data_IF_023642021484
#
_entry.id   IF_023642021484
#
_cell.length_a   1.000
_cell.length_b   1.000
_cell.length_c   1.000
_cell.angle_alpha   90.00
_cell.angle_beta   90.00
_cell.angle_gamma   90.00
#
_symmetry.space_group_name_H-M   'P 1'
#
loop_
_entity.id
_entity.type
_entity.pdbx_description
1 polymer ?
#
# COMPACT_ATOMS: atom_id res chain seq x y z
N UNK A 1 30.77 -8.91 12.96
CA UNK A 1 30.01 -7.14 13.18
C UNK A 1 29.07 -6.61 11.98
N UNK A 2 27.85 -6.54 11.88
CA UNK A 2 26.90 -6.44 10.33
C UNK A 2 27.17 -5.10 10.84
N UNK A 3 27.87 -4.13 10.11
CA UNK A 3 27.50 -2.45 10.08
C UNK A 3 26.49 -2.20 9.39
N UNK A 4 25.69 -1.30 9.98
CA UNK A 4 24.36 -0.72 9.13
C UNK A 4 24.96 0.12 7.89
N UNK A 5 25.21 -0.47 6.81
CA UNK A 5 25.46 0.84 5.97
C UNK A 5 24.52 1.44 5.38
N UNK A 6 23.96 2.87 5.56
CA UNK A 6 22.87 3.27 4.49
C UNK A 6 23.26 3.26 3.33
N UNK A 7 21.88 3.22 2.42
CA UNK A 7 21.89 2.87 0.93
C UNK A 7 21.58 4.13 0.04
N UNK A 8 19.87 4.36 0.92
CA UNK A 8 19.04 5.59 0.43
C UNK A 8 18.54 6.23 1.46
N UNK A 9 18.06 7.74 0.84
CA UNK A 9 17.44 8.58 1.53
C UNK A 9 16.15 8.50 1.13
N UNK A 10 15.32 8.52 1.82
CA UNK A 10 13.22 8.81 1.10
C UNK A 10 13.09 9.91 2.43
N UNK A 11 12.44 10.41 1.77
CA UNK A 11 11.83 11.85 2.33
C UNK A 11 10.36 11.72 1.96
N UNK A 12 9.35 11.77 2.58
CA UNK A 12 7.98 11.58 2.61
C UNK A 12 7.52 12.66 3.27
N UNK A 13 7.13 13.86 2.70
CA UNK A 13 6.35 15.03 3.64
C UNK A 13 5.26 14.84 3.91
N UNK A 14 5.05 15.28 5.01
CA UNK A 14 3.42 15.06 5.53
C UNK A 14 2.16 15.93 4.57
N UNK A 15 1.45 15.13 4.51
CA UNK A 15 0.43 15.39 3.62
C UNK A 15 -1.22 15.62 4.66
N UNK A 16 -1.86 16.16 4.06
CA UNK A 16 -3.28 16.74 4.75
C UNK A 16 -3.94 15.17 5.66
N UNK A 17 -4.43 14.82 6.47
CA UNK A 17 -5.19 14.14 7.03
C UNK A 17 -6.69 14.71 6.96
N UNK A 18 -7.64 13.54 6.36
CA UNK A 18 -8.77 14.31 5.79
C UNK A 18 -9.37 14.76 4.79
N UNK A 19 -8.61 15.41 3.86
CA UNK A 19 -9.08 15.28 2.95
C UNK A 19 -9.57 14.33 1.62
N UNK A 20 -10.96 14.67 1.02
CA UNK A 20 -11.54 13.79 0.27
C UNK A 20 -10.69 13.51 -1.29
N UNK A 21 -10.18 11.98 -1.48
CA UNK A 21 -10.16 11.48 -2.79
C UNK A 21 -9.27 11.62 -3.23
N UNK A 22 -7.79 11.91 -2.92
CA UNK A 22 -6.39 12.39 -3.53
C UNK A 22 -7.03 13.53 -4.56
N UNK A 23 -7.53 14.25 -4.68
CA UNK A 23 -8.01 15.57 -5.82
C UNK A 23 -7.14 16.55 -5.99
N UNK A 24 -6.28 16.47 -5.09
CA UNK A 24 -5.44 17.79 -4.81
C UNK A 24 -4.16 17.41 -4.40
N UNK A 25 -3.02 18.17 -5.08
CA UNK A 25 -1.45 17.74 -4.69
C UNK A 25 -1.14 17.73 -2.87
N UNK A 26 -2.07 18.41 -1.89
CA UNK A 26 -1.91 18.27 -0.92
C UNK A 26 -1.74 17.45 -0.23
N UNK A 27 -2.85 16.37 -0.96
CA UNK A 27 -3.77 15.00 -0.44
C UNK A 27 -3.14 13.84 -1.28
N UNK A 28 -2.06 14.06 -2.58
CA UNK A 28 -1.49 12.82 -3.17
C UNK A 28 -0.01 12.76 -2.28
N UNK A 29 0.30 11.45 -1.59
CA UNK A 29 1.46 11.19 -1.27
C UNK A 29 2.53 11.37 -2.46
N UNK A 30 3.65 11.20 -1.95
CA UNK A 30 5.01 11.39 -2.74
C UNK A 30 6.08 11.08 -1.90
N UNK A 31 6.96 10.28 -2.53
CA UNK A 31 8.34 9.67 -1.64
C UNK A 31 9.18 10.28 -2.55
N UNK A 32 10.04 11.37 -2.18
CA UNK A 32 11.38 11.53 -2.82
C UNK A 32 12.78 10.71 -2.63
N UNK A 33 13.58 10.23 -3.27
CA UNK A 33 14.34 9.28 -3.43
C UNK A 33 15.87 9.59 -3.77
N UNK A 34 16.80 10.01 -2.86
CA UNK A 34 17.99 10.43 -2.64
C UNK A 34 19.13 9.39 -2.45
N UNK A 35 20.30 9.58 -2.93
CA UNK A 35 21.45 9.21 -2.38
C UNK A 35 21.73 9.85 -1.21
N UNK A 36 22.88 9.17 -0.31
CA UNK A 36 22.90 9.77 0.88
C UNK A 36 23.34 11.13 0.82
N UNK A 37 23.51 11.64 0.02
CA UNK A 37 23.36 13.60 -0.42
C UNK A 37 21.97 13.60 -0.27
N UNK A 38 21.03 14.38 0.14
CA UNK A 38 19.65 15.25 -0.30
C UNK A 38 19.60 15.71 -1.48
N UNK A 39 20.86 16.49 -1.80
CA UNK A 39 21.14 17.09 -3.14
C UNK A 39 21.18 16.18 -4.38
N UNK A 40 21.47 15.00 -4.06
CA UNK A 40 21.78 13.76 -5.34
C UNK A 40 20.34 12.72 -5.51
N UNK A 41 19.54 13.67 -6.04
CA UNK A 41 18.35 13.16 -6.43
C UNK A 41 18.16 12.14 -7.04
N UNK A 42 17.38 11.26 -7.13
CA UNK A 42 17.34 10.33 -7.63
C UNK A 42 15.96 10.16 -8.66
N UNK A 43 14.95 9.79 -7.75
CA UNK A 43 14.04 9.52 -8.50
C UNK A 43 12.84 10.69 -7.10
N UNK A 44 11.47 10.89 -7.49
CA UNK A 44 10.26 10.51 -7.11
C UNK A 44 9.12 9.45 -7.70
N UNK A 45 8.54 9.02 -6.42
CA UNK A 45 7.39 8.04 -6.96
C UNK A 45 5.87 8.57 -6.50
N UNK A 46 5.16 9.02 -6.64
CA UNK A 46 4.14 9.88 -6.53
C UNK A 46 2.21 9.26 -6.87
N UNK A 47 1.65 9.72 -5.92
CA UNK A 47 0.24 9.34 -6.44
C UNK A 47 -0.56 10.00 -7.52
N UNK A 48 -0.79 9.54 -8.77
CA UNK A 48 -1.80 10.48 -9.96
C UNK A 48 -2.74 10.77 -9.02
N UNK A 49 -2.88 11.90 -9.73
CA UNK A 49 -4.26 12.15 -9.64
C UNK A 49 -5.98 11.44 -9.55
N UNK A 50 -6.37 11.62 -8.42
CA UNK A 50 -7.55 10.65 -8.08
C UNK A 50 -6.94 9.52 -7.43
N UNK A 51 -5.60 9.59 -7.23
CA UNK A 51 -4.66 8.53 -7.32
C UNK A 51 -5.01 6.73 -7.94
N UNK A 52 -5.54 7.27 -9.14
CA UNK A 52 -5.80 5.87 -10.08
C UNK A 52 -6.96 5.81 -10.83
N UNK A 53 -8.22 6.66 -10.11
CA UNK A 53 -9.15 6.11 -10.22
C UNK A 53 -9.81 5.53 -9.43
N UNK A 54 -10.04 4.22 -10.14
CA UNK A 54 -10.86 2.95 -9.63
C UNK A 54 -9.41 1.88 -8.96
N UNK A 55 -8.19 1.95 -9.50
CA UNK A 55 -7.13 0.95 -9.66
C UNK A 55 -5.81 1.95 -8.84
N UNK A 56 -5.81 1.26 -7.37
CA UNK A 56 -4.45 2.27 -6.91
C UNK A 56 -3.11 2.09 -7.24
N UNK A 57 -2.86 3.63 -7.85
CA UNK A 57 -1.64 3.80 -8.74
C UNK A 57 -0.24 4.78 -8.34
N UNK A 58 0.94 4.75 -8.71
CA UNK A 58 1.73 5.65 -8.36
C UNK A 58 2.40 5.47 -9.70
N UNK A 59 2.82 6.79 -10.32
CA UNK A 59 4.31 7.49 -10.81
C UNK A 59 5.41 7.19 -10.58
N UNK A 60 6.09 6.38 -11.18
CA UNK A 60 7.85 6.26 -10.68
C UNK A 60 8.17 6.98 -11.39
N UNK A 61 8.93 8.30 -11.29
CA UNK A 61 9.64 9.56 -12.15
C UNK A 61 11.25 9.63 -12.06
N UNK A 62 11.78 10.22 -12.73
CA UNK A 62 13.57 9.94 -12.90
C UNK A 62 13.67 11.51 -11.60
N UNK A 63 14.42 11.91 -11.71
CA UNK A 63 14.79 13.29 -11.11
C UNK A 63 14.67 14.74 -11.83
N UNK A 64 14.52 14.13 -13.39
CA UNK A 64 13.99 15.41 -14.34
C UNK A 64 12.85 15.43 -14.23
N UNK A 65 11.54 14.66 -13.57
CA UNK A 65 10.11 14.34 -13.99
C UNK A 65 9.90 13.45 -15.13
N UNK A 66 10.82 12.67 -15.45
CA UNK A 66 10.18 11.80 -16.53
C UNK A 66 9.50 10.49 -16.14
N UNK A 67 8.64 10.08 -17.11
CA UNK A 67 8.18 8.74 -16.55
C UNK A 67 9.53 7.29 -16.32
N UNK A 68 9.43 6.76 -15.65
CA UNK A 68 10.00 5.68 -15.67
C UNK A 68 9.43 4.45 -15.88
N UNK A 69 8.29 4.13 -14.97
CA UNK A 69 7.85 2.85 -15.00
C UNK A 69 5.85 3.49 -14.21
N UNK A 70 5.01 2.83 -14.26
CA UNK A 70 3.94 2.82 -13.38
C UNK A 70 3.36 1.97 -12.81
N UNK A 71 2.92 2.06 -11.65
CA UNK A 71 2.60 1.12 -10.79
C UNK A 71 0.81 0.94 -10.67
N UNK A 72 0.16 -0.52 -10.71
CA UNK A 72 -1.25 -0.44 -10.70
C UNK A 72 -1.69 -1.46 -10.13
N UNK A 73 -2.21 -1.72 -9.42
CA UNK A 73 -3.01 -2.83 -8.50
C UNK A 73 -4.57 -3.26 -8.84
N UNK A 74 -5.39 -3.72 -8.23
CA UNK A 74 -6.74 -4.49 -8.13
C UNK A 74 -7.36 -3.36 -7.61
N UNK A 75 -8.59 -3.56 -8.39
CA UNK A 75 -9.64 -2.54 -7.99
C UNK A 75 -10.04 -3.21 -6.52
N UNK A 76 -10.46 -4.08 -6.17
CA UNK A 76 -10.92 -5.00 -5.34
C UNK A 76 -9.63 -5.91 -4.69
N UNK A 77 -10.27 -6.58 -3.42
CA UNK A 77 -9.37 -7.16 -3.11
C UNK A 77 -7.81 -7.16 -3.09
N UNK A 78 -7.84 -5.33 -2.62
CA UNK A 78 -6.53 -4.92 -2.24
C UNK A 78 -6.21 -4.97 -0.71
N UNK A 79 -5.31 -5.57 -0.26
CA UNK A 79 -4.51 -6.17 0.78
C UNK A 79 -5.84 -7.03 1.53
N UNK A 80 -5.77 -7.37 3.12
CA UNK A 80 -6.52 -8.62 3.36
C UNK A 80 -5.26 -10.00 3.66
N UNK A 81 -6.05 -10.45 4.95
CA UNK A 81 -4.65 -11.78 5.19
C UNK A 81 -4.86 -13.29 4.72
N UNK A 82 -5.91 -12.95 3.45
CA UNK A 82 -5.68 -14.58 2.98
C UNK A 82 -6.26 -14.45 1.53
N UNK A 83 -4.86 -13.37 0.92
CA UNK A 83 -4.80 -13.69 -0.59
C UNK A 83 -3.56 -12.44 -0.77
N UNK A 84 -2.84 -13.31 -1.65
CA UNK A 84 -1.79 -11.95 -2.10
C UNK A 84 -2.82 -10.84 -3.43
N UNK A 85 -1.97 -9.81 -3.15
CA UNK A 85 -1.97 -8.80 -3.92
C UNK A 85 -1.11 -8.02 -4.58
N UNK A 86 -1.51 -7.94 -5.74
CA UNK A 86 -0.56 -7.78 -6.98
C UNK A 86 -1.06 -6.99 -7.74
N UNK A 87 0.30 -6.09 -7.75
CA UNK A 87 0.17 -4.91 -8.69
C UNK A 87 0.86 -5.01 -9.90
N UNK A 88 0.81 -4.68 -11.09
CA UNK A 88 1.77 -4.82 -11.79
C UNK A 88 2.44 -3.60 -12.49
N UNK A 89 3.80 -3.88 -12.65
CA UNK A 89 4.39 -2.40 -13.38
C UNK A 89 4.42 -2.69 -14.59
N UNK A 90 4.20 -1.41 -15.54
CA UNK A 90 4.06 -1.08 -16.81
C UNK A 90 5.34 -0.14 -16.77
N UNK A 91 5.75 -0.50 -18.16
CA UNK A 91 6.52 0.72 -18.86
C UNK A 91 6.27 2.01 -19.11
N UNK A 92 6.64 3.43 -19.35
CA UNK A 92 6.07 4.32 -20.33
C UNK A 92 5.22 4.26 -21.69
N UNK A 93 5.55 2.67 -22.13
CA UNK A 93 5.03 2.59 -23.70
C UNK A 93 3.60 1.81 -23.31
N UNK A 94 3.40 1.28 -21.74
CA UNK A 94 2.37 0.65 -21.56
C UNK A 94 2.86 -0.80 -21.61
N UNK A 95 3.87 -1.25 -21.67
CA UNK A 95 3.96 -2.50 -21.53
C UNK A 95 4.46 -3.33 -20.47
N UNK A 96 3.63 -4.43 -20.03
CA UNK A 96 3.97 -4.68 -18.70
C UNK A 96 5.92 -4.92 -18.41
N UNK A 97 6.02 -4.49 -17.23
CA UNK A 97 7.69 -5.34 -16.97
C UNK A 97 8.15 -6.23 -15.83
N UNK A 98 6.94 -5.79 -14.91
CA UNK A 98 6.83 -6.50 -13.48
C UNK A 98 5.81 -6.63 -12.47
N UNK A 99 6.31 -7.07 -11.66
CA UNK A 99 5.12 -6.78 -10.62
C UNK A 99 5.61 -6.49 -9.28
N UNK A 100 4.90 -5.99 -8.52
CA UNK A 100 5.34 -6.00 -6.76
C UNK A 100 3.95 -7.30 -6.56
N UNK A 101 4.26 -7.73 -5.47
CA UNK A 101 2.85 -8.78 -5.01
C UNK A 101 3.44 -9.03 -3.49
N UNK A 102 2.28 -8.28 -2.72
CA UNK A 102 2.05 -8.62 -1.09
C UNK A 102 1.97 -9.90 -0.72
N UNK A 103 2.37 -10.69 -0.06
CA UNK A 103 2.20 -12.09 -0.14
C UNK A 103 1.03 -11.88 1.62
N UNK A 104 -0.53 -12.80 0.67
CA UNK A 104 -1.10 -13.09 2.14
C UNK A 104 -0.81 -14.52 3.08
N UNK A 105 -0.86 -14.22 4.29
CA UNK A 105 -1.07 -15.47 5.13
C UNK A 105 -1.60 -17.01 4.75
N UNK A 106 -0.50 -17.87 4.55
CA UNK A 106 -1.39 -19.13 4.14
C UNK A 106 -1.33 -20.18 5.20
N UNK A 107 -1.20 -19.46 6.55
CA UNK A 107 -1.90 -20.32 7.52
C UNK A 107 -2.33 -19.51 8.78
N UNK A 108 -2.81 -20.02 9.93
CA UNK A 108 -3.34 -19.31 10.85
C UNK A 108 -2.29 -18.39 12.12
N UNK A 109 -1.15 -19.52 11.85
CA UNK A 109 -0.25 -19.08 12.56
C UNK A 109 -0.09 -17.52 11.71
N UNK A 110 1.02 -17.64 10.42
CA UNK A 110 0.67 -16.25 9.55
C UNK A 110 -0.15 -15.33 9.73
N UNK A 111 -1.51 -15.82 9.55
CA UNK A 111 -2.23 -14.57 10.28
C UNK A 111 -2.16 -14.08 11.23
N UNK A 112 -1.76 -14.58 12.54
CA UNK A 112 -1.97 -14.14 13.84
C UNK A 112 -0.44 -13.52 13.96
N UNK A 113 0.58 -14.04 13.34
CA UNK A 113 1.65 -13.33 13.24
C UNK A 113 1.77 -11.95 12.43
N UNK A 114 1.48 -11.65 11.11
CA UNK A 114 1.12 -10.33 10.60
C UNK A 114 0.30 -9.27 11.52
N UNK A 115 -0.94 -10.15 11.54
CA UNK A 115 -2.07 -8.80 12.56
C UNK A 115 -1.40 -8.43 13.81
N UNK A 116 -0.08 -9.28 14.57
CA UNK A 116 0.81 -8.84 16.00
C UNK A 116 1.89 -7.87 14.95
N UNK A 117 2.82 -8.28 14.20
CA UNK A 117 3.90 -7.64 13.59
C UNK A 117 3.65 -6.69 12.81
N UNK A 118 2.88 -6.32 11.93
CA UNK A 118 2.39 -5.79 10.91
C UNK A 118 3.34 -5.59 10.05
N UNK A 119 3.93 -7.16 9.95
CA UNK A 119 5.07 -7.41 9.08
C UNK A 119 5.05 -8.35 7.65
N UNK A 120 5.22 -7.47 6.53
CA UNK A 120 4.73 -7.38 5.03
C UNK A 120 5.96 -8.15 4.22
N UNK A 121 5.28 -9.54 3.58
CA UNK A 121 6.32 -9.64 2.64
C UNK A 121 5.72 -9.27 0.78
N UNK A 122 7.23 -9.19 0.59
CA UNK A 122 7.07 -8.28 -0.99
C UNK A 122 7.60 -9.04 -1.74
N UNK A 123 7.25 -9.48 -2.71
CA UNK A 123 8.16 -9.48 -3.94
C UNK A 123 7.95 -8.76 -5.28
N UNK A 124 8.90 -7.92 -5.61
CA UNK A 124 9.31 -7.29 -6.51
C UNK A 124 10.10 -8.07 -8.02
N UNK A 125 9.66 -7.85 -8.87
CA UNK A 125 10.42 -8.40 -10.08
C UNK A 125 9.82 -7.14 -11.19
N UNK A 126 11.51 -7.30 -11.91
CA UNK A 126 11.99 -6.24 -12.52
C UNK A 126 12.98 -6.91 -14.02
N UNK A 127 13.17 -6.56 -14.84
CA UNK A 127 14.01 -7.01 -15.76
C UNK A 127 15.48 -6.77 -15.54
N UNK A 128 16.20 -7.70 -15.81
CA UNK A 128 17.53 -8.04 -15.49
C UNK A 128 18.16 -6.62 -15.59
N UNK A 129 18.11 -6.41 -17.02
CA UNK A 129 19.18 -5.33 -17.45
C UNK A 129 18.31 -3.41 -16.96
N UNK A 130 17.62 -3.25 -15.82
CA UNK A 130 17.36 -2.50 -15.50
C UNK A 130 18.47 -1.75 -14.46
N UNK A 131 18.31 -0.18 -14.87
CA UNK A 131 19.67 0.46 -14.22
C UNK A 131 19.01 0.80 -12.60
N UNK A 132 20.81 1.00 -12.01
CA UNK A 132 20.63 0.93 -10.20
C UNK A 132 19.53 2.00 -9.92
N UNK A 133 19.10 2.82 -10.51
CA UNK A 133 18.18 3.89 -10.08
C UNK A 133 16.90 3.91 -10.19
N UNK A 134 16.75 3.33 -11.30
CA UNK A 134 15.14 2.91 -11.78
C UNK A 134 14.80 1.34 -10.08
N UNK A 135 15.75 0.79 -10.10
CA UNK A 135 15.82 -0.64 -8.97
C UNK A 135 15.83 0.37 -7.69
N UNK A 136 16.16 1.16 -7.18
CA UNK A 136 16.25 2.14 -6.13
C UNK A 136 14.77 2.85 -6.30
N UNK A 137 14.24 3.42 -7.02
CA UNK A 137 13.00 4.01 -7.58
C UNK A 137 11.82 2.87 -6.83
N UNK A 138 11.85 2.17 -7.59
CA UNK A 138 10.93 0.44 -7.59
C UNK A 138 11.14 0.36 -6.21
N UNK A 139 12.39 0.26 -5.37
CA UNK A 139 12.21 -0.27 -4.16
C UNK A 139 11.82 0.66 -3.35
N UNK A 140 11.81 1.81 -3.85
CA UNK A 140 11.37 3.02 -2.75
C UNK A 140 9.64 3.07 -2.99
N UNK A 141 9.12 2.51 -3.90
CA UNK A 141 7.60 2.86 -4.52
C UNK A 141 7.22 1.45 -4.08
N UNK A 142 7.71 0.26 -3.30
CA UNK A 142 7.10 -0.63 -2.05
C UNK A 142 7.16 -0.15 -0.99
N UNK A 143 7.76 0.72 -0.98
CA UNK A 143 7.64 1.32 0.86
C UNK A 143 6.23 2.18 0.63
N UNK A 144 6.20 3.03 -0.38
CA UNK A 144 5.44 3.87 -0.08
C UNK A 144 3.81 2.86 -0.75
N UNK A 145 3.79 1.85 -1.16
CA UNK A 145 2.64 1.38 -1.08
C UNK A 145 2.62 1.10 0.26
N UNK A 146 3.52 -0.11 0.77
CA UNK A 146 3.25 -0.64 2.35
C UNK A 146 2.77 0.94 3.12
N UNK A 147 3.44 1.93 2.99
CA UNK A 147 2.46 3.23 4.31
C UNK A 147 1.49 3.06 3.88
N UNK A 148 0.84 3.52 2.45
CA UNK A 148 -0.36 3.60 1.78
C UNK A 148 -1.31 2.37 2.06
N UNK A 149 -1.48 1.11 1.93
CA UNK A 149 -2.44 0.61 1.69
C UNK A 149 -2.09 -0.70 3.15
N UNK A 150 -1.40 -0.68 3.61
CA UNK A 150 -1.02 -2.57 4.43
C UNK A 150 -0.30 -1.90 5.78
N UNK A 151 -0.19 -0.76 5.83
CA UNK A 151 0.54 -0.16 7.97
C UNK A 151 -0.73 -0.28 8.91
N UNK A 152 -1.72 -0.61 8.68
CA UNK A 152 -3.36 -0.42 8.90
C UNK A 152 -4.05 -1.87 8.72
N UNK A 153 -2.90 -2.88 8.53
CA UNK A 153 -4.34 -4.26 8.03
C UNK A 153 -4.46 -4.86 9.52
N UNK A 154 -5.21 -4.51 10.44
CA UNK A 154 -6.00 -5.19 11.58
C UNK A 154 -6.77 -6.12 11.16
N UNK A 155 -6.35 -7.67 10.37
CA UNK A 155 -7.34 -8.26 10.19
C UNK A 155 -8.39 -9.19 10.88
N UNK A 156 -7.99 -9.16 12.66
CA UNK A 156 -8.96 -9.57 13.05
C UNK A 156 -9.31 -8.88 14.09
N UNK A 157 -10.63 -8.41 14.77
CA UNK A 157 -11.20 -7.29 15.92
C UNK A 157 -11.97 -8.67 16.50
N UNK A 158 -11.49 -8.72 17.42
CA UNK A 158 -12.40 -9.68 18.81
C UNK A 158 -12.84 -9.06 19.70
N UNK A 159 -13.89 -9.18 20.26
CA UNK A 159 -14.62 -8.26 21.23
C UNK A 159 -14.81 -9.64 22.29
N UNK A 160 -14.41 -10.35 23.19
CA UNK A 160 -14.12 -11.15 24.15
C UNK A 160 -15.35 -11.41 24.99
N UNK A 161 -16.66 -10.71 25.27
CA UNK A 161 -17.52 -10.08 26.29
C UNK A 161 -18.64 -10.05 25.37
N UNK A 162 -18.75 -9.93 23.86
CA UNK A 162 -19.96 -10.05 23.24
C UNK A 162 -19.52 -11.29 22.00
N UNK A 163 -19.08 -12.31 22.55
CA UNK A 163 -17.95 -13.74 21.93
C UNK A 163 -18.46 -12.80 20.34
N UNK A 164 -18.09 -12.01 19.21
CA UNK A 164 -17.98 -11.67 18.29
C UNK A 164 -16.95 -11.03 17.62
N UNK A 165 -16.55 -11.67 16.58
CA UNK A 165 -15.21 -11.32 16.19
C UNK A 165 -15.60 -10.70 15.08
N UNK A 166 -14.84 -9.31 13.85
CA UNK A 166 -14.79 -8.90 13.12
C UNK A 166 -13.45 -9.17 11.89
N UNK A 167 -13.91 -9.84 10.90
CA UNK A 167 -12.52 -9.91 10.11
C UNK A 167 -12.67 -8.96 9.06
N UNK A 168 -11.77 -8.40 8.65
CA UNK A 168 -11.23 -7.91 7.52
C UNK A 168 -10.86 -8.74 6.40
N UNK A 169 -11.75 -8.73 5.19
CA UNK A 169 -11.67 -9.62 4.41
C UNK A 169 -10.58 -9.04 3.02
N UNK A 170 -11.09 -8.11 3.28
CA UNK A 170 -10.50 -7.24 1.81
C UNK A 170 -10.32 -5.55 1.65
N UNK A 171 -9.94 -5.04 1.03
CA UNK A 171 -10.28 -3.64 0.61
C UNK A 171 -11.15 -3.41 -0.45
N UNK A 172 -11.61 -2.64 -0.70
CA UNK A 172 -11.92 -2.02 -2.14
C UNK A 172 -11.39 -0.31 -2.32
N UNK A 173 -10.93 -0.60 -3.11
CA UNK A 173 -10.12 1.03 -3.76
C UNK A 173 -10.93 1.90 -4.82
N UNK A 174 -11.03 2.82 -4.07
CA UNK A 174 -11.42 3.95 -5.13
C UNK A 174 -11.02 5.75 -4.78
N UNK A 175 -10.62 5.88 -5.99
CA UNK A 175 -10.19 7.39 -5.84
C UNK A 175 -8.54 8.27 -4.56
N UNK A 176 -8.08 7.14 -4.28
CA UNK A 176 -7.30 7.25 -2.90
C UNK A 176 -7.27 6.73 -1.94
N UNK A 177 -8.75 6.29 -2.04
CA UNK A 177 -9.43 5.84 -0.36
C UNK A 177 -9.71 4.42 -0.35
N UNK A 178 -9.33 3.50 0.46
CA UNK A 178 -9.56 2.57 1.25
C UNK A 178 -11.23 1.86 1.84
N UNK A 179 -12.40 0.79 1.59
CA UNK A 179 -12.99 0.76 2.00
C UNK A 179 -13.45 -0.50 2.54
N UNK A 180 -12.97 -1.08 3.43
CA UNK A 180 -12.89 -2.08 3.96
C UNK A 180 -13.92 -3.22 4.04
N UNK A 181 -14.10 -4.27 3.08
CA UNK A 181 -14.54 -5.63 3.21
C UNK A 181 -14.67 -6.50 4.83
N UNK A 182 -15.73 -6.80 5.19
CA UNK A 182 -15.87 -7.31 6.47
C UNK A 182 -16.65 -8.29 6.76
N UNK A 183 -16.28 -9.31 7.01
CA UNK A 183 -17.51 -10.44 7.60
C UNK A 183 -17.75 -10.32 9.84
N UNK A 184 -18.83 -10.09 10.05
CA UNK A 184 -18.68 -10.75 11.59
C UNK A 184 -19.22 -12.05 11.63
N UNK A 185 -18.66 -12.77 12.68
CA UNK A 185 -19.18 -13.63 13.39
C UNK A 185 -19.65 -12.78 15.27
N UNK A 186 -20.75 -13.50 16.03
CA UNK A 186 -21.58 -13.63 17.44
C UNK A 186 -22.84 -13.27 17.24
N UNK A 187 -23.14 -12.98 18.88
CA UNK A 187 -25.45 -12.55 18.36
C UNK A 187 -25.00 -11.24 17.69
N UNK A 188 -26.56 -10.89 17.11
CA UNK A 188 -26.60 -9.79 16.89
C UNK A 188 -26.43 -8.76 18.40
N UNK A 189 -25.92 -7.15 18.21
CA UNK A 189 -26.11 -6.63 19.03
C UNK A 189 -28.03 -6.35 19.18
N UNK A 190 -28.38 -6.27 20.61
CA UNK A 190 -29.30 -6.24 20.99
C UNK A 190 -30.02 -5.16 20.17
N UNK A 191 -31.51 -4.61 19.48
CA UNK A 191 -31.59 -3.32 18.86
C UNK A 191 -31.90 -2.61 20.00
N UNK A 192 -31.53 -1.16 19.67
CA UNK A 192 -31.72 0.01 20.82
C UNK A 192 -32.94 0.23 21.37
N UNK A 193 -33.14 0.35 22.91
CA UNK A 193 -34.62 0.54 23.36
C UNK A 193 -35.64 0.79 22.50
N UNK A 194 -36.58 0.43 22.46
CA UNK A 194 -37.45 1.17 21.32
C UNK A 194 -37.82 2.39 22.76
N UNK A 195 -37.51 3.42 21.78
CA UNK A 195 -38.05 5.02 22.68
C UNK A 195 -39.84 5.08 22.03
N UNK A 196 -40.22 4.45 23.34
CA UNK A 196 -41.47 4.55 23.33
C UNK A 196 -42.21 6.11 23.53
N UNK A 197 -42.80 6.51 22.20
CA UNK A 197 -43.86 7.97 22.71
C UNK A 197 -44.82 7.45 24.25
#
# INVERSE_FOLDING_TARGET
MFGSREVLLLDRPFKCAGCCCTCHECCQQTLDVAALDPALKIATVRQPLLGGGLAPSLDVMDREGNALASISGPTCCVGGACFDTTFTVWSPEGLPIGKVTKEGARDFGELVQQSLTDADNFVLNFPKDTDKKTKAAMLSSLLLLDYMFFEDEGALACDPVNCACKFKCCDLYCCGCLTPCSCSCGEPAPPPPATGL
#
